data_IF_965890847700
#
_entry.id   IF_965890847700
#
_cell.length_a   1.000
_cell.length_b   1.000
_cell.length_c   1.000
_cell.angle_alpha   90.00
_cell.angle_beta   90.00
_cell.angle_gamma   90.00
#
_symmetry.space_group_name_H-M   'P 1'
#
loop_
_entity.id
_entity.type
_entity.pdbx_description
1 polymer ?
#
# COMPACT_ATOMS: atom_id res chain seq x y z
N UNK A 1 20.91 -38.49 -8.53
CA UNK A 1 19.66 -38.17 -8.16
C UNK A 1 18.89 -36.99 -8.40
N UNK A 2 18.25 -36.80 -9.34
CA UNK A 2 17.51 -35.71 -9.73
C UNK A 2 16.55 -35.21 -9.02
N UNK A 3 16.78 -33.87 -7.72
CA UNK A 3 15.55 -34.01 -6.88
C UNK A 3 14.43 -32.96 -6.93
N UNK A 4 13.67 -33.10 -7.48
CA UNK A 4 11.93 -32.36 -8.02
C UNK A 4 12.29 -31.30 -7.54
N UNK A 5 11.75 -31.89 -5.67
CA UNK A 5 11.65 -31.06 -4.44
C UNK A 5 12.49 -29.85 -4.17
N UNK A 6 13.70 -30.07 -4.75
CA UNK A 6 14.85 -28.94 -4.47
C UNK A 6 14.89 -28.10 -5.33
N UNK A 7 14.30 -28.64 -6.98
CA UNK A 7 14.35 -27.33 -7.97
C UNK A 7 12.78 -26.08 -7.37
N UNK A 8 12.01 -27.03 -7.33
CA UNK A 8 10.86 -26.61 -6.59
C UNK A 8 10.73 -25.53 -5.47
N UNK A 9 11.87 -26.12 -4.68
CA UNK A 9 12.17 -24.92 -3.48
C UNK A 9 12.38 -23.78 -4.18
N UNK A 10 13.67 -23.98 -4.71
CA UNK A 10 14.46 -23.09 -5.37
C UNK A 10 13.61 -22.19 -6.15
N UNK A 11 12.97 -22.26 -7.12
CA UNK A 11 12.08 -21.82 -7.73
C UNK A 11 11.08 -20.94 -6.47
N UNK A 12 10.37 -21.47 -5.91
CA UNK A 12 9.91 -20.39 -4.70
C UNK A 12 10.58 -19.73 -3.98
N UNK A 13 11.95 -19.91 -3.84
CA UNK A 13 12.71 -18.84 -3.36
C UNK A 13 13.24 -17.69 -3.84
N UNK A 14 12.86 -18.12 -5.26
CA UNK A 14 13.71 -16.81 -6.65
C UNK A 14 12.52 -16.44 -6.78
N UNK A 15 11.48 -16.56 -7.14
CA UNK A 15 9.80 -16.50 -6.98
C UNK A 15 9.53 -15.39 -6.16
N UNK A 16 10.06 -15.71 -4.95
CA UNK A 16 9.78 -14.65 -3.70
C UNK A 16 10.54 -13.45 -3.91
N UNK A 17 12.13 -13.31 -4.34
CA UNK A 17 12.63 -12.24 -5.08
C UNK A 17 12.06 -11.56 -6.27
N UNK A 18 10.93 -12.02 -6.69
CA UNK A 18 10.20 -10.75 -8.29
C UNK A 18 10.01 -9.75 -7.50
N UNK A 19 10.32 -8.33 -7.87
CA UNK A 19 9.83 -6.96 -7.71
C UNK A 19 10.40 -6.02 -6.94
N UNK A 20 10.12 -5.07 -7.38
CA UNK A 20 10.73 -3.93 -6.57
C UNK A 20 10.48 -3.85 -4.72
N UNK A 21 12.19 -4.05 -4.31
CA UNK A 21 12.40 -4.12 -2.29
C UNK A 21 11.15 -2.97 -2.14
N UNK A 22 10.84 -3.00 -0.87
CA UNK A 22 10.12 -1.61 -0.19
C UNK A 22 11.25 -0.81 0.08
N UNK A 23 10.96 0.06 0.38
CA UNK A 23 11.72 1.22 0.87
C UNK A 23 12.28 1.06 2.00
N UNK A 24 11.55 0.41 3.00
CA UNK A 24 12.09 -0.25 4.18
C UNK A 24 12.88 -1.37 4.44
N UNK A 25 12.86 -2.01 3.45
CA UNK A 25 13.82 -3.29 3.58
C UNK A 25 15.04 -3.15 3.47
N UNK A 26 15.67 -2.31 3.06
CA UNK A 26 17.04 -1.91 2.89
C UNK A 26 17.17 -1.41 4.55
N UNK A 27 16.73 -0.70 4.58
CA UNK A 27 16.63 0.76 6.41
C UNK A 27 16.14 -0.40 7.60
N UNK A 28 16.90 -1.42 7.88
CA UNK A 28 15.58 -2.03 9.32
C UNK A 28 15.75 -0.87 10.71
N UNK A 29 17.00 0.24 10.76
CA UNK A 29 16.56 0.77 11.57
C UNK A 29 15.66 1.80 11.45
N UNK A 30 15.32 2.05 10.37
CA UNK A 30 13.94 2.82 9.97
C UNK A 30 12.80 1.80 10.30
N UNK A 31 12.87 0.76 10.39
CA UNK A 31 11.53 -0.26 10.70
C UNK A 31 11.94 -0.10 12.21
N UNK A 32 12.44 -0.41 12.88
CA UNK A 32 12.51 -0.46 14.34
C UNK A 32 12.22 0.80 15.27
N UNK A 33 12.31 1.76 14.28
CA UNK A 33 12.13 2.88 14.61
C UNK A 33 10.61 3.13 14.57
N UNK A 34 10.39 3.07 13.76
CA UNK A 34 8.55 3.13 13.54
C UNK A 34 7.95 2.35 14.12
N UNK A 35 8.59 0.93 14.52
CA UNK A 35 8.05 -0.18 15.39
C UNK A 35 8.13 0.64 16.80
N UNK A 36 8.84 0.65 17.39
CA UNK A 36 8.97 1.63 18.70
C UNK A 36 8.05 2.30 19.02
N UNK A 37 7.84 3.45 17.87
CA UNK A 37 6.95 4.48 18.27
C UNK A 37 5.60 3.94 18.34
N UNK A 38 4.87 3.40 17.11
CA UNK A 38 4.00 2.56 17.32
C UNK A 38 3.57 1.91 18.73
N UNK A 39 4.39 1.07 19.08
CA UNK A 39 4.35 -0.39 19.82
C UNK A 39 4.12 0.12 21.59
N UNK A 40 5.19 1.18 21.45
CA UNK A 40 5.47 1.67 22.72
C UNK A 40 5.08 2.87 23.59
N UNK A 41 4.98 3.93 22.40
CA UNK A 41 4.27 5.62 22.26
C UNK A 41 2.80 5.66 21.87
N UNK A 42 2.08 4.18 21.36
CA UNK A 42 1.48 4.36 20.36
C UNK A 42 0.91 5.44 19.58
N UNK A 43 1.47 5.73 19.11
CA UNK A 43 1.93 6.35 17.84
C UNK A 43 0.52 6.16 16.72
N UNK A 44 0.14 7.03 16.09
CA UNK A 44 -0.33 6.92 14.72
C UNK A 44 0.40 7.05 13.85
N UNK A 45 -0.06 5.97 12.21
CA UNK A 45 1.42 5.82 11.67
C UNK A 45 1.39 7.17 10.99
N UNK A 46 0.52 7.74 10.68
CA UNK A 46 0.86 9.65 10.64
C UNK A 46 1.76 10.30 11.41
N UNK A 47 1.72 10.42 13.09
CA UNK A 47 2.35 10.58 14.02
C UNK A 47 4.08 9.67 13.51
N UNK A 48 4.06 8.98 13.19
CA UNK A 48 5.46 8.12 12.74
C UNK A 48 5.88 8.89 11.77
N UNK A 49 5.24 8.75 10.16
CA UNK A 49 5.66 9.54 9.13
C UNK A 49 6.53 10.60 9.53
N UNK A 50 5.90 11.79 10.51
CA UNK A 50 6.04 13.20 11.05
C UNK A 50 7.53 12.80 11.80
N UNK A 51 7.54 12.34 13.13
CA UNK A 51 8.86 11.66 13.48
C UNK A 51 10.02 11.40 12.76
N UNK A 52 9.75 10.21 11.56
CA UNK A 52 10.95 9.71 10.53
C UNK A 52 11.29 10.92 9.88
N UNK A 53 10.37 11.89 9.85
CA UNK A 53 10.64 12.78 8.69
C UNK A 53 11.72 13.91 9.48
N UNK A 54 11.40 14.16 11.05
CA UNK A 54 12.31 15.06 11.87
C UNK A 54 13.92 14.43 12.05
N UNK A 55 13.87 12.56 11.80
CA UNK A 55 15.21 12.37 12.36
C UNK A 55 16.23 12.07 11.19
N UNK A 56 16.43 13.07 10.54
CA UNK A 56 17.77 12.89 9.33
C UNK A 56 18.25 11.57 9.50
N UNK A 57 18.85 11.42 10.32
CA UNK A 57 19.78 10.65 10.90
C UNK A 57 19.63 9.16 9.87
N UNK A 58 18.00 9.30 9.94
CA UNK A 58 17.78 7.59 9.18
C UNK A 58 17.69 7.24 7.66
N UNK A 59 17.77 8.77 6.91
CA UNK A 59 18.14 8.86 5.42
C UNK A 59 16.48 8.43 4.39
N UNK A 60 15.61 8.08 5.47
CA UNK A 60 14.35 7.83 4.98
C UNK A 60 13.24 8.75 5.12
N UNK A 61 12.46 8.61 4.05
CA UNK A 61 11.16 9.21 4.51
C UNK A 61 10.11 8.48 3.73
N UNK A 62 9.11 8.55 4.56
CA UNK A 62 7.47 7.47 4.23
C UNK A 62 6.88 8.56 4.42
N UNK A 63 5.62 8.78 3.46
CA UNK A 63 4.47 8.61 3.45
C UNK A 63 3.43 7.75 4.60
N UNK A 64 2.77 8.33 5.38
CA UNK A 64 1.84 7.62 6.31
C UNK A 64 0.89 6.84 5.70
N UNK A 65 0.47 6.58 4.52
CA UNK A 65 -0.36 5.50 3.58
C UNK A 65 0.75 4.18 3.02
N UNK A 66 2.08 4.62 3.09
CA UNK A 66 2.93 3.47 2.85
C UNK A 66 3.40 2.70 4.08
N UNK A 67 3.49 3.63 5.24
CA UNK A 67 3.59 2.84 6.66
C UNK A 67 2.44 2.12 6.75
N UNK A 68 0.93 2.40 6.83
CA UNK A 68 -0.07 1.52 6.70
C UNK A 68 0.14 0.35 5.45
N UNK A 69 0.60 0.41 4.46
CA UNK A 69 0.34 -0.65 3.63
C UNK A 69 1.63 -1.42 4.11
N UNK A 70 2.77 -1.34 4.90
CA UNK A 70 3.99 -2.21 4.48
C UNK A 70 3.62 -2.86 6.28
N UNK A 71 2.72 -2.22 7.44
CA UNK A 71 1.73 -2.81 8.33
C UNK A 71 0.85 -3.78 7.95
N UNK A 72 0.39 -3.70 6.82
CA UNK A 72 -0.81 -4.29 6.37
C UNK A 72 0.23 -5.82 5.64
N UNK A 73 1.26 -5.65 4.93
CA UNK A 73 2.31 -6.78 4.48
C UNK A 73 3.17 -7.55 5.45
N UNK A 74 3.22 -6.27 6.30
CA UNK A 74 3.94 -7.66 7.34
C UNK A 74 5.43 -7.10 7.52
N UNK A 75 5.45 -6.12 7.52
CA UNK A 75 7.45 -5.74 7.14
C UNK A 75 8.14 -5.23 8.66
N UNK A 76 7.47 -5.20 9.25
CA UNK A 76 7.50 -5.26 10.64
C UNK A 76 7.65 -6.37 11.77
N UNK A 77 8.72 -6.02 13.03
CA UNK A 77 8.74 -7.00 13.85
C UNK A 77 7.33 -7.56 14.53
N UNK A 78 7.44 -6.42 15.36
CA UNK A 78 6.23 -6.53 16.15
C UNK A 78 5.08 -6.00 15.76
N UNK A 79 4.99 -5.01 15.10
CA UNK A 79 3.65 -4.14 14.65
C UNK A 79 2.76 -4.64 14.07
N UNK A 80 1.45 -5.07 14.56
CA UNK A 80 0.07 -5.60 14.13
C UNK A 80 -1.04 -4.46 13.77
N UNK A 81 -1.63 -4.71 12.58
CA UNK A 81 -2.97 -3.85 12.78
C UNK A 81 -4.08 -3.85 13.99
N UNK A 82 -3.26 -4.22 15.02
CA UNK A 82 -4.04 -4.66 16.20
C UNK A 82 -3.66 -3.49 17.45
N UNK A 83 -2.23 -3.09 16.96
CA UNK A 83 -1.62 -2.00 17.84
C UNK A 83 -2.11 -0.79 17.24
N UNK A 84 -2.39 -0.58 16.43
CA UNK A 84 -3.04 0.55 15.94
C UNK A 84 -4.26 1.29 16.72
N UNK A 85 -4.36 2.89 16.68
CA UNK A 85 -4.99 3.64 17.40
C UNK A 85 -6.39 2.70 17.50
N UNK A 86 -7.01 2.31 15.68
CA UNK A 86 -8.12 2.21 15.54
C UNK A 86 -8.13 0.13 15.84
N UNK A 87 -7.24 -0.34 15.54
CA UNK A 87 -7.34 -2.06 16.10
C UNK A 87 -7.48 -2.20 14.31
N UNK A 88 -7.52 -1.60 13.79
CA UNK A 88 -7.90 -2.46 11.99
C UNK A 88 -9.49 -2.16 12.01
N UNK A 89 -10.10 -1.47 12.64
CA UNK A 89 -12.01 -1.58 12.81
C UNK A 89 -12.31 -0.37 11.71
N UNK A 90 -12.06 -0.93 10.77
CA UNK A 90 -12.70 0.21 9.94
C UNK A 90 -13.81 -0.84 8.52
N UNK A 91 -15.23 0.07 8.89
CA UNK A 91 -15.93 -0.12 8.24
C UNK A 91 -15.62 0.25 6.95
N UNK A 92 -15.81 -1.57 6.30
CA UNK A 92 -14.92 -1.16 4.69
C UNK A 92 -16.51 -0.55 3.39
N UNK A 93 -16.16 0.50 3.25
CA UNK A 93 -17.25 0.99 2.59
C UNK A 93 -17.67 -0.02 1.31
N UNK A 94 -19.07 -0.20 1.18
CA UNK A 94 -19.53 -1.07 0.08
C UNK A 94 -19.61 -0.51 -0.83
N UNK A 95 -18.97 -0.98 -1.96
CA UNK A 95 -18.95 -0.59 -3.36
C UNK A 95 -20.73 -0.51 -4.02
N UNK A 96 -20.45 0.70 -3.66
CA UNK A 96 -21.97 0.58 -4.67
C UNK A 96 -21.62 0.60 -6.65
N UNK A 97 -22.46 -0.56 -6.73
CA UNK A 97 -22.41 -0.64 -8.62
C UNK A 97 -22.74 0.00 -8.64
N UNK A 98 -21.71 0.93 -10.39
CA UNK A 98 -22.45 2.52 -10.75
C UNK A 98 -23.83 1.13 -11.92
N UNK A 99 -25.01 1.47 -11.99
CA UNK A 99 -25.93 1.47 -12.67
C UNK A 99 -25.33 2.06 -13.94
N UNK A 100 -25.67 0.99 -15.16
CA UNK A 100 -24.94 1.70 -16.23
C UNK A 100 -26.73 2.34 -17.00
N UNK A 101 -26.55 3.48 -17.20
CA UNK A 101 -27.89 3.44 -17.69
C UNK A 101 -27.48 3.28 -19.39
N UNK A 102 -28.82 3.12 -19.92
CA UNK A 102 -29.04 2.42 -21.40
C UNK A 102 -28.61 3.97 -22.26
N UNK A 103 -28.45 3.60 -23.14
CA UNK A 103 -27.99 4.81 -24.08
C UNK A 103 -29.38 5.71 -24.31
N UNK A 104 -29.72 6.92 -24.49
CA UNK A 104 -31.03 8.00 -24.65
C UNK A 104 -30.74 7.49 -26.00
N UNK A 105 -31.91 7.04 -27.10
CA UNK A 105 -32.08 6.87 -27.72
C UNK A 105 -32.34 8.34 -28.59
N UNK A 106 -32.75 8.84 -28.18
CA UNK A 106 -32.92 10.46 -28.67
C UNK A 106 -31.96 11.46 -28.25
N UNK A 107 -30.64 11.00 -27.96
CA UNK A 107 -29.41 11.85 -27.42
C UNK A 107 -28.52 12.06 -29.12
N UNK A 108 -28.14 12.71 -29.88
CA UNK A 108 -27.73 12.72 -30.56
C UNK A 108 -26.35 12.56 -31.40
N UNK A 109 -26.31 11.91 -32.29
CA UNK A 109 -25.06 10.99 -32.39
C UNK A 109 -23.48 12.04 -32.58
N UNK A 110 -22.76 11.56 -32.40
CA UNK A 110 -21.63 11.76 -33.03
C UNK A 110 -21.53 12.66 -34.51
N UNK A 111 -22.40 12.29 -35.20
CA UNK A 111 -22.34 12.65 -36.96
C UNK A 111 -23.15 13.87 -36.25
N UNK A 112 -24.12 13.74 -35.52
CA UNK A 112 -25.32 15.23 -35.64
C UNK A 112 -24.65 16.19 -35.05
N UNK A 113 -22.92 16.49 -35.03
CA UNK A 113 -22.31 16.86 -33.90
C UNK A 113 -22.30 18.66 -35.04
N UNK A 114 -22.14 19.87 -34.38
CA UNK A 114 -22.37 20.90 -35.07
C UNK A 114 -20.94 21.32 -35.44
N UNK A 115 -20.88 21.89 -36.68
CA UNK A 115 -19.38 21.99 -37.48
C UNK A 115 -18.41 23.16 -36.59
N UNK A 116 -19.04 24.12 -35.99
CA UNK A 116 -18.47 25.13 -35.76
C UNK A 116 -17.47 24.43 -34.01
N UNK A 117 -18.26 23.34 -33.46
CA UNK A 117 -17.18 22.60 -32.92
C UNK A 117 -15.90 21.94 -33.09
N UNK A 118 -15.33 22.22 -34.07
CA UNK A 118 -14.36 21.84 -34.85
C UNK A 118 -13.71 22.67 -34.89
N UNK A 119 -13.58 23.77 -34.10
CA UNK A 119 -12.49 25.03 -33.98
C UNK A 119 -11.39 25.06 -33.19
#
# INVERSE_FOLDING_TARGET
>A
MYSADVAQDDYGFEATRKGPNPKIGNNQVAANFIDNLIACVSYSPYAASVALRNEESLGLTLSFKTIYNYIERGFFASLTKKDLPRKGKRSRRQYKGVRRTKRDSFAKSIHDRPKAANN
#
